data_IF_892989764252
#
_entry.id   IF_892989764252
#
_cell.length_a   1.000
_cell.length_b   1.000
_cell.length_c   1.000
_cell.angle_alpha   90.00
_cell.angle_beta   90.00
_cell.angle_gamma   90.00
#
_symmetry.space_group_name_H-M   'P 1'
#
loop_
_entity.id
_entity.type
_entity.pdbx_description
1 polymer ?
#
# COMPACT_ATOMS: atom_id res chain seq x y z
N UNK A 1 41.22 18.74 -18.57
CA UNK A 1 41.38 18.25 -17.31
C UNK A 1 40.65 19.05 -15.98
N UNK A 2 40.38 20.17 -15.62
CA UNK A 2 39.77 20.53 -14.64
C UNK A 2 38.54 20.17 -14.06
N UNK A 3 37.52 19.93 -15.49
CA UNK A 3 35.63 19.48 -15.78
C UNK A 3 36.44 18.18 -15.05
N UNK A 4 36.94 17.97 -15.59
CA UNK A 4 37.10 15.67 -15.51
C UNK A 4 37.06 15.44 -13.94
N UNK A 5 38.00 16.26 -13.28
CA UNK A 5 38.45 16.15 -11.64
C UNK A 5 37.45 16.35 -10.94
N UNK A 6 36.57 17.39 -11.40
CA UNK A 6 35.15 17.77 -11.03
C UNK A 6 33.85 16.72 -10.56
N UNK A 7 33.80 16.30 -12.27
CA UNK A 7 32.90 14.89 -12.06
C UNK A 7 33.67 13.92 -11.50
N UNK A 8 34.91 13.11 -11.22
CA UNK A 8 35.25 11.93 -10.53
C UNK A 8 35.16 12.70 -9.37
N UNK A 9 35.54 14.00 -8.55
CA UNK A 9 34.90 14.17 -7.18
C UNK A 9 33.79 14.12 -6.93
N UNK A 10 32.62 14.54 -7.64
CA UNK A 10 31.00 14.19 -7.71
C UNK A 10 30.74 12.73 -7.58
N UNK A 11 31.50 11.65 -8.48
CA UNK A 11 31.12 10.15 -8.32
C UNK A 11 31.97 9.93 -6.82
N UNK A 12 32.58 10.46 -6.69
CA UNK A 12 33.00 9.50 -5.52
C UNK A 12 32.49 9.76 -3.99
N UNK A 13 31.40 11.06 -4.19
CA UNK A 13 30.58 11.48 -2.91
C UNK A 13 29.34 10.81 -2.37
N UNK A 14 28.92 10.21 -4.00
CA UNK A 14 28.04 9.88 -4.38
C UNK A 14 27.28 8.39 -3.30
N UNK A 15 28.51 7.53 -2.86
CA UNK A 15 28.38 6.32 -2.21
C UNK A 15 28.61 6.94 -0.83
N UNK A 16 28.86 8.10 0.04
CA UNK A 16 29.13 8.64 1.16
C UNK A 16 27.51 8.78 1.67
N UNK A 17 26.90 9.21 0.74
CA UNK A 17 25.21 9.84 0.51
C UNK A 17 24.53 8.33 0.88
N UNK A 18 24.84 7.39 0.37
CA UNK A 18 23.96 5.82 0.40
C UNK A 18 24.56 5.20 1.24
N UNK A 19 25.44 5.49 2.15
CA UNK A 19 26.00 4.63 3.24
C UNK A 19 25.47 4.28 4.52
N UNK A 20 24.32 5.57 4.95
CA UNK A 20 23.71 6.01 5.90
C UNK A 20 22.16 5.66 6.09
N UNK A 21 21.89 5.23 4.96
CA UNK A 21 20.71 4.77 4.44
C UNK A 21 20.28 3.15 5.06
N UNK A 22 20.81 2.56 6.02
CA UNK A 22 20.36 1.78 6.90
C UNK A 22 19.95 1.70 8.35
N UNK A 23 19.34 2.81 8.76
CA UNK A 23 19.10 3.51 9.86
C UNK A 23 17.89 4.11 9.60
N UNK A 24 16.48 3.88 9.12
CA UNK A 24 15.27 3.81 9.90
C UNK A 24 14.28 3.04 8.94
N UNK A 25 13.70 1.69 9.08
CA UNK A 25 12.44 1.23 8.98
C UNK A 25 11.28 2.29 9.49
N UNK A 26 11.26 3.21 10.18
CA UNK A 26 10.82 4.49 10.62
C UNK A 26 10.13 5.32 9.43
N UNK A 27 11.13 5.81 8.86
CA UNK A 27 10.78 6.26 7.81
C UNK A 27 10.02 6.36 6.85
N UNK A 28 10.08 4.89 6.45
CA UNK A 28 9.20 3.83 4.85
C UNK A 28 8.29 3.69 6.16
N UNK A 29 8.05 3.24 7.01
CA UNK A 29 6.80 2.98 7.79
C UNK A 29 5.75 4.33 7.69
N UNK A 30 5.94 5.32 8.14
CA UNK A 30 5.19 6.48 8.15
C UNK A 30 4.59 6.80 7.13
N UNK A 31 5.63 6.59 5.80
CA UNK A 31 5.32 6.74 4.38
C UNK A 31 3.94 5.90 4.11
N UNK A 32 4.50 4.45 4.32
CA UNK A 32 3.88 3.92 3.55
C UNK A 32 2.07 4.01 5.00
N UNK A 33 2.07 4.37 6.19
CA UNK A 33 0.70 4.89 6.86
C UNK A 33 0.24 6.09 6.61
N UNK A 34 0.92 6.97 5.19
CA UNK A 34 0.46 8.14 5.21
C UNK A 34 -0.22 8.11 3.68
N UNK A 35 0.02 6.88 3.01
CA UNK A 35 -0.05 6.70 1.90
C UNK A 35 -1.68 5.70 1.69
N UNK A 36 -1.43 5.02 2.92
CA UNK A 36 -2.79 4.11 3.47
C UNK A 36 -3.97 4.95 3.57
N UNK A 37 -3.74 5.99 4.45
CA UNK A 37 -4.59 7.08 5.00
C UNK A 37 -5.16 7.83 3.49
N UNK A 38 -4.57 8.44 2.65
CA UNK A 38 -4.87 9.12 1.66
C UNK A 38 -5.58 8.30 0.75
N UNK A 39 -5.40 6.93 0.48
CA UNK A 39 -6.25 5.75 -0.33
C UNK A 39 -7.65 5.58 0.51
N UNK A 40 -7.95 5.84 1.87
CA UNK A 40 -9.06 5.40 2.71
C UNK A 40 -9.76 6.89 2.40
N UNK A 41 -9.11 8.47 2.91
CA UNK A 41 -9.76 9.42 1.93
C UNK A 41 -10.24 10.00 0.97
N UNK A 42 -9.30 9.39 -0.02
CA UNK A 42 -9.76 9.34 -1.44
C UNK A 42 -11.32 8.19 -1.68
N UNK A 43 -11.02 7.36 -0.95
CA UNK A 43 -12.54 6.44 -0.88
C UNK A 43 -13.76 6.78 -0.33
N UNK A 44 -13.19 7.77 0.46
CA UNK A 44 -14.43 8.13 1.40
C UNK A 44 -15.38 8.97 0.71
N UNK A 45 -14.12 10.07 -0.36
CA UNK A 45 -14.25 11.38 -0.97
C UNK A 45 -15.51 11.01 -2.13
N UNK A 46 -14.68 9.58 -2.76
CA UNK A 46 -15.09 9.33 -3.85
C UNK A 46 -16.81 8.33 -4.20
N UNK A 47 -16.81 7.65 -2.39
CA UNK A 47 -17.96 7.26 -2.35
C UNK A 47 -18.14 5.64 -2.96
N UNK A 48 -19.15 4.96 -3.23
CA UNK A 48 -19.24 3.61 -3.95
C UNK A 48 -19.52 3.82 -5.15
N UNK A 49 -19.22 3.26 -6.03
CA UNK A 49 -19.51 3.13 -7.65
C UNK A 49 -21.38 2.83 -7.39
N UNK A 50 -21.57 3.87 -8.15
CA UNK A 50 -23.14 3.61 -8.64
C UNK A 50 -23.30 2.87 -9.66
N UNK A 51 -24.37 2.03 -9.81
CA UNK A 51 -24.80 0.92 -10.79
C UNK A 51 -24.78 1.29 -11.95
N UNK A 52 -25.01 2.59 -12.19
CA UNK A 52 -24.88 2.98 -13.86
C UNK A 52 -23.11 2.91 -14.52
N UNK A 53 -22.53 3.16 -13.29
CA UNK A 53 -21.09 3.33 -13.66
C UNK A 53 -20.66 1.56 -13.98
N UNK A 54 -21.17 0.64 -13.70
CA UNK A 54 -20.95 -0.47 -13.49
C UNK A 54 -21.71 -1.40 -14.85
N UNK A 55 -22.75 -1.00 -15.07
CA UNK A 55 -23.23 -1.22 -16.15
C UNK A 55 -22.53 -0.82 -17.46
N UNK A 56 -22.41 0.43 -17.63
CA UNK A 56 -21.52 1.18 -18.36
C UNK A 56 -19.91 0.36 -18.45
N UNK A 57 -19.27 0.13 -17.35
CA UNK A 57 -18.21 -0.98 -17.70
C UNK A 57 -18.50 -2.39 -18.06
N UNK A 58 -19.35 -3.30 -17.54
CA UNK A 58 -19.68 -4.19 -18.37
C UNK A 58 -20.39 -4.36 -19.46
N UNK A 59 -21.01 -3.11 -20.83
CA UNK A 59 -21.57 -2.44 -21.80
C UNK A 59 -19.85 -2.69 -22.56
N UNK A 60 -19.27 -1.52 -22.06
CA UNK A 60 -17.69 -1.23 -22.32
C UNK A 60 -16.87 -2.36 -22.57
N UNK A 61 -16.76 -3.03 -21.95
CA UNK A 61 -15.87 -4.76 -21.93
C UNK A 61 -16.28 -5.46 -22.98
N UNK A 62 -18.43 -5.59 -23.16
CA UNK A 62 -19.16 -6.13 -24.18
C UNK A 62 -18.44 -5.72 -25.66
N UNK A 63 -18.24 -4.70 -25.76
CA UNK A 63 -17.85 -4.01 -26.62
C UNK A 63 -16.40 -4.26 -27.45
N UNK A 64 -15.61 -4.13 -26.29
CA UNK A 64 -13.99 -4.38 -26.80
C UNK A 64 -14.04 -5.95 -27.05
N UNK A 65 -14.73 -7.19 -26.38
CA UNK A 65 -14.79 -8.57 -26.48
C UNK A 65 -14.93 -8.42 -28.34
N UNK A 66 -16.26 -7.35 -28.33
CA UNK A 66 -16.78 -7.59 -29.64
C UNK A 66 -15.96 -7.10 -30.92
N UNK A 67 -15.38 -5.89 -30.42
CA UNK A 67 -14.23 -5.37 -31.25
C UNK A 67 -13.46 -7.05 -31.88
N UNK A 68 -12.57 -7.39 -30.35
CA UNK A 68 -11.80 -8.57 -30.76
C UNK A 68 -12.34 -9.79 -31.60
N UNK A 69 -13.15 -9.94 -31.38
CA UNK A 69 -13.83 -11.15 -31.87
C UNK A 69 -14.19 -10.44 -33.39
N UNK A 70 -14.61 -9.37 -34.23
CA UNK A 70 -14.86 -9.07 -34.99
C UNK A 70 -13.40 -8.42 -35.52
N UNK A 71 -12.17 -8.34 -35.10
CA UNK A 71 -11.20 -8.44 -35.92
C UNK A 71 -10.64 -9.58 -36.38
N UNK A 72 -11.31 -10.37 -36.22
CA UNK A 72 -10.53 -11.78 -37.32
C UNK A 72 -9.70 -12.31 -36.40
N UNK A 73 -8.82 -11.69 -35.94
CA UNK A 73 -7.18 -11.86 -35.48
C UNK A 73 -7.08 -13.06 -34.93
N UNK A 74 -7.92 -13.33 -34.03
CA UNK A 74 -7.70 -14.82 -33.52
C UNK A 74 -8.62 -16.07 -34.25
N UNK A 75 -7.86 -17.05 -33.59
CA UNK A 75 -8.20 -18.47 -34.50
C UNK A 75 -8.54 -19.76 -33.27
N UNK A 76 -9.69 -20.11 -33.79
CA UNK A 76 -10.13 -21.61 -33.26
C UNK A 76 -9.89 -21.32 -31.60
N UNK A 77 -9.03 -21.77 -30.46
CA UNK A 77 -9.17 -21.72 -29.50
C UNK A 77 -9.42 -20.58 -28.53
N UNK A 78 -8.57 -19.65 -28.95
CA UNK A 78 -8.50 -18.02 -28.37
C UNK A 78 -9.91 -17.41 -29.18
N UNK A 79 -10.25 -17.52 -30.29
CA UNK A 79 -11.56 -17.24 -30.52
C UNK A 79 -12.68 -17.49 -29.52
N UNK A 80 -12.46 -19.02 -29.00
CA UNK A 80 -13.41 -19.29 -28.11
C UNK A 80 -13.67 -19.17 -26.85
N UNK A 81 -12.08 -18.64 -26.55
CA UNK A 81 -12.03 -18.60 -24.96
C UNK A 81 -12.90 -17.17 -25.14
N UNK A 82 -12.35 -16.70 -26.17
CA UNK A 82 -13.17 -14.60 -26.02
C UNK A 82 -14.36 -14.73 -26.34
N UNK A 83 -15.30 -15.18 -27.12
CA UNK A 83 -16.83 -15.72 -26.87
C UNK A 83 -17.30 -16.02 -25.75
N UNK A 84 -16.34 -17.13 -25.34
CA UNK A 84 -16.86 -17.86 -23.69
C UNK A 84 -16.53 -17.02 -22.63
N UNK A 85 -15.55 -15.70 -22.79
CA UNK A 85 -15.63 -14.69 -21.95
C UNK A 85 -16.46 -13.54 -22.08
N UNK A 86 -17.38 -13.16 -23.43
CA UNK A 86 -18.26 -12.37 -23.65
C UNK A 86 -19.99 -12.71 -23.19
N UNK A 87 -20.19 -14.51 -23.18
CA UNK A 87 -20.97 -15.07 -22.58
C UNK A 87 -21.19 -14.89 -21.07
N UNK A 88 -20.25 -15.27 -20.89
CA UNK A 88 -19.96 -14.90 -18.89
C UNK A 88 -20.46 -13.64 -18.74
N UNK A 89 -19.88 -12.84 -19.48
CA UNK A 89 -19.78 -11.28 -18.90
C UNK A 89 -21.45 -11.10 -19.25
N UNK A 90 -21.83 -11.44 -20.40
CA UNK A 90 -23.44 -10.86 -20.59
C UNK A 90 -24.40 -11.99 -19.53
N UNK A 91 -24.33 -12.94 -19.15
CA UNK A 91 -25.15 -13.40 -18.06
C UNK A 91 -24.61 -13.24 -16.85
N UNK A 92 -24.00 -12.62 -16.68
CA UNK A 92 -22.99 -12.07 -15.38
C UNK A 92 -24.45 -10.93 -14.78
N UNK A 93 -25.01 -11.14 -13.67
CA UNK A 93 -25.78 -10.23 -12.77
C UNK A 93 -24.92 -9.64 -12.26
N UNK A 94 -25.46 -8.13 -12.45
CA UNK A 94 -25.01 -7.11 -11.23
C UNK A 94 -25.52 -7.08 -10.09
N UNK A 95 -24.48 -6.57 -9.18
CA UNK A 95 -24.77 -6.52 -7.99
C UNK A 95 -25.88 -5.50 -7.64
N UNK A 96 -26.67 -5.28 -6.60
CA UNK A 96 -27.66 -3.90 -6.63
C UNK A 96 -26.80 -3.11 -5.88
N UNK A 97 -27.29 -1.69 -5.76
CA UNK A 97 -26.83 -0.46 -5.30
C UNK A 97 -26.58 -0.82 -3.67
N UNK A 98 -27.22 -1.00 -2.97
CA UNK A 98 -26.93 -1.65 -1.74
C UNK A 98 -26.27 -2.51 -1.31
N UNK A 99 -25.96 -3.65 -2.37
CA UNK A 99 -24.46 -4.36 -2.32
C UNK A 99 -23.06 -3.59 -2.34
N UNK A 100 -23.33 -2.86 -2.98
CA UNK A 100 -22.32 -1.97 -3.34
C UNK A 100 -21.79 -0.94 -2.44
N UNK A 101 -23.02 -0.40 -1.39
CA UNK A 101 -23.02 0.43 -0.56
C UNK A 101 -22.38 -0.45 0.78
N UNK A 102 -22.70 -1.33 0.76
CA UNK A 102 -22.66 -2.42 2.14
C UNK A 102 -21.56 -2.88 2.13
N UNK A 103 -20.76 -2.85 0.73
CA UNK A 103 -19.26 -3.63 0.62
C UNK A 103 -18.40 -2.43 0.43
N UNK A 104 -18.32 -0.95 -0.21
CA UNK A 104 -17.67 -0.38 -0.07
C UNK A 104 -17.86 0.51 1.28
N UNK A 105 -18.92 0.20 2.73
CA UNK A 105 -18.70 0.34 3.99
C UNK A 105 -18.27 -0.56 4.65
N UNK A 106 -17.83 -1.82 4.28
CA UNK A 106 -17.19 -2.63 4.80
C UNK A 106 -16.17 -2.36 4.78
N UNK A 107 -15.08 -2.00 3.25
CA UNK A 107 -14.03 -1.98 2.50
C UNK A 107 -13.67 -0.63 3.81
N UNK A 108 -14.23 0.31 3.65
CA UNK A 108 -14.03 1.30 4.52
C UNK A 108 -13.50 0.92 6.18
N UNK A 109 -14.69 0.33 6.68
CA UNK A 109 -14.45 0.17 8.20
C UNK A 109 -13.43 -1.03 8.52
N UNK A 110 -12.95 -1.59 7.46
CA UNK A 110 -11.52 -2.59 7.31
C UNK A 110 -10.68 -1.63 7.11
N UNK A 111 -10.60 -0.69 6.57
CA UNK A 111 -9.08 -0.16 5.85
C UNK A 111 -8.58 0.37 7.27
N UNK A 112 -10.29 1.54 7.99
CA UNK A 112 -9.61 2.28 9.00
C UNK A 112 -9.19 1.53 10.35
N UNK A 113 -10.21 0.28 10.70
CA UNK A 113 -9.38 -0.55 11.59
C UNK A 113 -7.99 -1.13 11.40
N UNK A 114 -7.58 -1.54 10.37
CA UNK A 114 -6.33 -1.97 10.26
C UNK A 114 -5.41 -0.56 10.53
N UNK A 115 -5.81 0.72 10.12
CA UNK A 115 -4.68 2.06 10.38
C UNK A 115 -5.07 1.75 11.76
N UNK A 116 -5.83 2.20 12.68
CA UNK A 116 -5.59 1.74 13.74
C UNK A 116 -4.83 1.35 14.76
N UNK A 117 -5.22 -0.28 14.72
CA UNK A 117 -4.40 -1.30 14.81
C UNK A 117 -2.78 -1.37 14.36
N UNK A 118 -2.48 -0.59 13.51
CA UNK A 118 -1.20 -0.52 13.40
C UNK A 118 -0.54 0.88 13.89
N UNK A 119 -1.38 1.97 13.96
CA UNK A 119 -0.86 2.80 15.17
C UNK A 119 -0.56 2.68 16.71
N UNK A 120 -1.41 2.02 17.20
CA UNK A 120 -1.62 1.30 18.42
C UNK A 120 -0.25 0.52 18.79
N UNK A 121 0.04 -1.08 17.83
CA UNK A 121 1.20 -1.67 17.41
C UNK A 121 2.74 -0.74 17.74
N UNK A 122 2.52 0.46 17.23
CA UNK A 122 3.69 1.33 17.23
C UNK A 122 3.10 2.06 18.57
N UNK A 123 2.80 2.60 19.07
CA UNK A 123 2.49 3.48 20.46
C UNK A 123 3.10 2.14 21.27
N UNK A 124 2.68 0.90 21.53
CA UNK A 124 3.22 0.13 21.98
C UNK A 124 4.74 -0.19 22.04
N UNK A 125 5.16 -0.15 20.76
CA UNK A 125 6.69 -0.25 20.62
C UNK A 125 7.27 0.71 21.30
N UNK A 126 6.88 1.89 21.45
CA UNK A 126 7.86 2.81 21.50
C UNK A 126 7.95 3.19 23.24
N UNK A 127 6.69 2.92 24.07
CA UNK A 127 6.38 3.08 25.21
C UNK A 127 7.47 1.92 25.60
N UNK A 128 7.45 0.43 25.14
CA UNK A 128 8.17 -0.72 25.88
C UNK A 128 9.87 -0.26 25.28
N UNK A 129 10.09 0.61 24.27
CA UNK A 129 11.58 0.96 24.13
C UNK A 129 12.10 2.27 25.05
N UNK A 130 11.10 3.34 25.45
CA UNK A 130 11.31 4.10 26.21
C UNK A 130 11.14 3.26 27.75
N UNK A 131 10.75 2.42 28.24
CA UNK A 131 10.60 1.80 29.16
C UNK A 131 11.89 0.52 29.71
N UNK A 132 12.29 0.18 28.63
CA UNK A 132 13.63 -0.37 28.76
C UNK A 132 14.90 0.43 28.28
N UNK A 133 15.24 1.86 28.21
CA UNK A 133 15.91 2.88 28.45
C UNK A 133 16.43 2.91 29.77
N UNK A 134 14.91 3.33 29.90
CA UNK A 134 14.69 3.54 31.50
C UNK A 134 15.53 2.64 32.62
N UNK A 135 15.14 1.49 32.60
CA UNK A 135 15.62 0.37 33.24
C UNK A 135 17.35 -0.16 32.64
N UNK A 136 17.76 0.23 31.66
CA UNK A 136 19.41 0.30 31.47
C UNK A 136 19.48 1.32 32.09
N UNK A 137 19.31 2.35 31.90
CA UNK A 137 19.96 3.82 32.67
C UNK A 137 19.96 3.17 34.38
N UNK A 138 18.71 3.13 34.59
CA UNK A 138 18.63 2.67 36.40
C UNK A 138 19.60 1.66 36.80
N UNK A 139 19.63 0.56 35.52
CA UNK A 139 20.94 -0.53 36.28
C UNK A 139 22.40 -0.09 35.71
N UNK A 140 22.65 0.50 34.98
CA UNK A 140 23.98 1.37 35.18
C UNK A 140 23.90 2.27 36.35
N UNK A 141 22.98 3.50 36.62
CA UNK A 141 23.34 4.13 37.49
C UNK A 141 24.00 3.01 39.24
N UNK A 142 23.23 2.10 39.22
CA UNK A 142 23.20 1.05 39.97
C UNK A 142 24.58 0.20 40.33
N UNK A 143 25.01 0.13 38.91
CA UNK A 143 26.73 -0.36 38.99
C UNK A 143 27.34 0.49 39.15
N UNK A 144 27.12 1.76 38.80
CA UNK A 144 28.27 2.94 39.38
C UNK A 144 28.29 3.30 40.63
N UNK A 145 27.19 2.90 41.14
CA UNK A 145 26.90 3.48 42.91
C UNK A 145 27.21 2.58 43.64
N UNK A 146 27.27 1.13 43.22
CA UNK A 146 27.74 -0.38 43.97
C UNK A 146 29.29 0.40 45.09
N UNK A 147 28.37 0.59 46.26
CA UNK A 147 30.05 0.82 47.30
C UNK A 147 30.53 -0.67 47.11
N UNK A 148 31.84 -0.13 47.00
CA UNK A 148 33.48 -1.84 46.77
C UNK A 148 33.00 -1.98 47.97
N UNK A 149 32.58 -3.85 48.23
CA UNK A 149 32.61 -4.36 48.97
C UNK A 149 34.04 -4.56 50.04
N UNK A 150 34.31 -3.92 50.96
CA UNK A 150 35.09 -4.48 51.59
C UNK A 150 35.84 -5.43 52.40
#
# INVERSE_FOLDING_TARGET
MKKLILLLSLLILIPFVSADHHKDDRGDMRMKMWQAKLKVDLAELKGPPALSQLEKKKANRLADLDLLINSGKYKEGELKRIKDMREKLMERELPSQEMLNERHDRRLKMAQSKMRSRGEMMHKKHRNEARNRDMRDRNQWERRNRPRRK
#
